data_IF_216745949883
#
_entry.id   IF_216745949883
#
_cell.length_a   1.000
_cell.length_b   1.000
_cell.length_c   1.000
_cell.angle_alpha   90.00
_cell.angle_beta   90.00
_cell.angle_gamma   90.00
#
_symmetry.space_group_name_H-M   'P 1'
#
loop_
_entity.id
_entity.type
_entity.pdbx_description
1 polymer ?
#
# COMPACT_ATOMS: atom_id res chain seq x y z
N UNK A 1 2.32 23.51 5.62
CA UNK A 1 3.76 23.61 5.63
C UNK A 1 3.64 23.05 3.89
N UNK A 2 4.82 23.36 3.02
CA UNK A 2 5.15 22.76 2.21
C UNK A 2 5.83 21.84 1.79
N UNK A 3 5.86 20.81 0.78
CA UNK A 3 6.55 19.75 1.24
C UNK A 3 8.31 20.28 1.10
N UNK A 4 9.27 19.74 1.87
CA UNK A 4 10.63 19.90 2.33
C UNK A 4 11.31 19.41 1.45
N UNK A 5 10.82 17.75 0.61
CA UNK A 5 11.18 17.09 -0.54
C UNK A 5 10.75 16.78 -1.49
N UNK A 6 11.03 15.73 -1.93
CA UNK A 6 10.11 15.76 -3.48
C UNK A 6 8.99 14.66 -3.62
N UNK A 7 8.62 14.75 -2.52
CA UNK A 7 7.02 14.28 -1.81
C UNK A 7 6.12 14.67 -2.38
N UNK A 8 5.46 13.65 -3.22
CA UNK A 8 4.01 14.49 -3.68
C UNK A 8 2.60 13.38 -3.58
N UNK A 9 2.05 14.30 -2.38
CA UNK A 9 1.03 13.60 -1.65
C UNK A 9 -0.23 14.55 -2.15
N UNK A 10 -1.89 14.08 -2.08
CA UNK A 10 -2.46 14.78 -2.40
C UNK A 10 -3.59 13.95 -2.00
N UNK A 11 -5.29 15.18 -1.60
CA UNK A 11 -6.13 14.05 -1.56
C UNK A 11 -7.32 14.94 -2.63
N UNK A 12 -8.61 14.13 -2.84
CA UNK A 12 -9.35 14.52 -3.34
C UNK A 12 -10.42 13.79 -2.47
N UNK A 13 -11.62 14.71 -2.25
CA UNK A 13 -13.13 14.52 -1.88
C UNK A 13 -14.22 14.56 -2.69
N UNK A 14 -14.69 13.63 -3.22
CA UNK A 14 -16.14 14.13 -3.91
C UNK A 14 -17.36 13.08 -3.28
N UNK A 15 -18.46 13.60 -3.12
CA UNK A 15 -19.40 12.86 -2.83
C UNK A 15 -19.35 11.57 -1.71
N UNK A 16 -18.73 12.12 -0.83
CA UNK A 16 -18.02 11.10 0.54
C UNK A 16 -17.32 10.29 0.42
N UNK A 17 -16.63 10.18 -1.00
CA UNK A 17 -15.44 9.35 -1.57
C UNK A 17 -14.30 10.19 -1.01
N UNK A 18 -13.47 9.81 -0.24
CA UNK A 18 -11.71 10.42 -0.62
C UNK A 18 -11.12 9.15 -1.55
N UNK A 19 -9.55 10.04 -2.21
CA UNK A 19 -8.68 9.66 -2.55
C UNK A 19 -7.34 9.85 -1.86
N UNK A 20 -6.75 9.19 -1.46
CA UNK A 20 -5.70 9.64 -0.30
C UNK A 20 -4.22 9.63 -1.09
N UNK A 21 -3.73 9.78 -2.12
CA UNK A 21 -2.54 9.65 -2.59
C UNK A 21 -1.38 9.74 -1.99
N UNK A 22 -0.53 8.60 -1.55
CA UNK A 22 0.62 8.52 -0.84
C UNK A 22 1.71 8.34 -1.30
N UNK A 23 2.74 8.98 -1.59
CA UNK A 23 4.30 8.94 -1.67
C UNK A 23 5.30 8.60 -0.76
N UNK A 24 5.40 7.48 -0.98
CA UNK A 24 6.44 7.01 -0.12
C UNK A 24 8.29 6.78 -0.63
N UNK A 25 8.03 7.51 -2.07
CA UNK A 25 9.64 7.75 -2.62
C UNK A 25 10.52 8.91 -2.70
N UNK A 26 9.00 9.49 -2.55
CA UNK A 26 9.89 11.09 -2.50
C UNK A 26 10.25 11.48 -1.45
N UNK A 27 9.97 10.65 -0.67
CA UNK A 27 10.91 10.81 0.92
C UNK A 27 12.10 10.53 1.17
N UNK A 28 12.48 9.67 0.37
CA UNK A 28 13.50 8.32 0.35
C UNK A 28 14.77 9.81 -0.74
N UNK A 29 14.41 10.95 -1.16
CA UNK A 29 14.87 11.45 -1.82
C UNK A 29 15.53 13.02 -0.92
N UNK A 30 17.13 13.09 -1.45
CA UNK A 30 17.48 14.69 -1.06
C UNK A 30 17.27 15.52 -1.28
N UNK A 31 17.68 16.96 -1.49
CA UNK A 31 16.97 18.12 -1.83
C UNK A 31 17.51 18.21 -3.08
N UNK A 32 18.95 17.37 -3.38
CA UNK A 32 19.33 17.48 -4.57
C UNK A 32 19.15 16.34 -5.43
N UNK A 33 18.31 15.66 -5.08
CA UNK A 33 17.19 13.93 -5.62
C UNK A 33 18.38 13.28 -5.75
N UNK A 34 19.22 12.76 -4.75
CA UNK A 34 20.16 11.18 -4.52
C UNK A 34 19.21 10.93 -3.41
N UNK A 35 19.59 9.47 -3.69
CA UNK A 35 19.11 7.91 -2.88
C UNK A 35 19.34 8.88 -1.30
N UNK A 36 18.40 8.58 -0.81
CA UNK A 36 18.40 8.80 0.63
C UNK A 36 17.17 7.43 1.30
N UNK A 37 17.75 6.32 1.19
CA UNK A 37 17.24 5.54 2.03
C UNK A 37 16.67 4.90 3.64
N UNK A 38 17.67 5.74 4.20
CA UNK A 38 17.48 6.19 5.76
C UNK A 38 16.60 6.74 6.41
N UNK A 39 16.12 8.04 5.48
CA UNK A 39 14.86 8.70 5.23
C UNK A 39 13.63 7.77 5.86
N UNK A 40 12.72 8.60 6.75
CA UNK A 40 11.48 7.76 7.31
C UNK A 40 10.35 7.21 6.18
N UNK A 41 9.42 6.68 5.80
CA UNK A 41 8.26 6.78 4.50
C UNK A 41 7.86 7.16 4.55
N UNK A 42 7.43 8.23 5.68
CA UNK A 42 6.79 9.49 5.60
C UNK A 42 7.86 10.82 6.51
N UNK A 43 7.59 11.96 5.80
CA UNK A 43 8.02 13.14 6.44
C UNK A 43 6.55 13.46 7.50
N UNK A 44 7.17 14.59 8.66
CA UNK A 44 6.16 15.36 9.55
C UNK A 44 5.14 15.36 8.88
N UNK A 45 5.21 15.85 7.70
CA UNK A 45 3.90 16.95 7.14
C UNK A 45 3.22 15.74 6.37
N UNK A 46 3.34 14.71 5.94
CA UNK A 46 2.79 13.74 5.54
C UNK A 46 2.15 13.48 6.42
N UNK A 47 2.81 12.54 7.94
CA UNK A 47 1.92 12.17 8.93
C UNK A 47 1.03 13.14 8.92
N UNK A 48 0.99 14.41 9.54
CA UNK A 48 0.36 15.45 9.69
C UNK A 48 -0.89 15.35 8.43
N UNK A 49 -0.71 15.68 7.69
CA UNK A 49 -1.27 15.35 6.11
C UNK A 49 -2.60 14.37 6.57
N UNK A 50 -2.04 13.39 6.65
CA UNK A 50 -3.16 11.75 6.78
C UNK A 50 -4.05 11.59 8.03
N UNK A 51 -3.23 12.46 9.13
CA UNK A 51 -4.04 12.79 10.18
C UNK A 51 -5.09 14.08 9.71
N UNK A 52 -5.21 14.80 9.13
CA UNK A 52 -6.56 16.05 8.69
C UNK A 52 -6.97 15.06 7.54
N UNK A 53 -6.88 14.13 6.94
CA UNK A 53 -7.64 13.86 5.86
C UNK A 53 -8.55 12.78 6.73
N UNK A 54 -8.22 11.83 7.83
CA UNK A 54 -8.95 10.76 8.24
C UNK A 54 -9.83 11.87 9.52
N UNK A 55 -9.74 12.83 9.74
CA UNK A 55 -10.42 13.95 10.34
C UNK A 55 -11.66 14.35 9.82
N UNK A 56 -11.54 14.40 8.27
CA UNK A 56 -13.07 15.13 7.65
C UNK A 56 -13.98 14.18 8.24
N UNK A 57 -15.35 14.68 8.86
CA UNK A 57 -16.66 14.06 9.09
C UNK A 57 -17.53 13.41 8.17
N UNK A 58 -17.18 13.85 6.98
CA UNK A 58 -17.83 14.04 5.67
C UNK A 58 -17.59 13.12 4.70
N UNK A 59 -16.29 12.07 4.96
CA UNK A 59 -15.71 10.93 4.51
C UNK A 59 -16.21 9.67 5.12
N UNK A 60 -16.70 8.86 4.07
CA UNK A 60 -17.55 7.63 3.96
C UNK A 60 -16.63 6.30 3.43
N UNK A 61 -16.28 6.54 1.84
CA UNK A 61 -15.32 5.95 1.67
C UNK A 61 -13.66 6.35 1.68
N UNK A 62 -13.08 5.74 1.99
CA UNK A 62 -11.38 5.75 2.21
C UNK A 62 -10.54 4.91 0.83
N UNK A 63 -10.15 5.79 -0.62
CA UNK A 63 -9.64 4.95 -0.88
C UNK A 63 -7.95 5.30 -0.87
N UNK A 64 -7.23 4.04 -0.43
CA UNK A 64 -5.71 4.69 0.37
C UNK A 64 -4.93 4.33 -1.00
N UNK A 65 -4.19 5.12 -1.76
CA UNK A 65 -3.61 4.96 -2.69
C UNK A 65 -1.71 4.47 -2.44
N UNK A 66 -1.21 3.69 -2.71
CA UNK A 66 0.50 3.79 -2.41
C UNK A 66 1.19 3.17 -3.42
N UNK A 67 2.27 3.34 -3.95
CA UNK A 67 2.77 2.91 -5.57
C UNK A 67 3.02 1.42 -4.57
N UNK A 68 3.55 1.09 -3.43
CA UNK A 68 3.84 -0.36 -2.98
C UNK A 68 2.96 -0.67 -2.02
N UNK A 69 2.64 -2.23 -2.51
CA UNK A 69 1.63 -2.49 -1.67
C UNK A 69 1.83 -2.09 0.01
N UNK A 70 0.46 -1.82 0.86
CA UNK A 70 0.93 -1.67 2.06
C UNK A 70 0.87 -2.83 2.92
N UNK A 71 0.35 -4.09 2.60
CA UNK A 71 0.32 -5.05 3.01
C UNK A 71 0.97 -5.55 1.75
N UNK A 72 1.95 -6.40 1.78
CA UNK A 72 2.54 -7.42 1.40
C UNK A 72 3.02 -8.96 1.68
N UNK A 73 4.12 -8.46 2.32
CA UNK A 73 4.36 -10.19 3.56
C UNK A 73 4.74 -9.38 4.96
N UNK A 74 5.17 -10.74 5.76
CA UNK A 74 5.48 -10.28 7.17
C UNK A 74 6.36 -9.74 7.40
N UNK A 75 6.63 -8.93 8.33
CA UNK A 75 7.69 -8.35 8.37
C UNK A 75 9.27 -9.01 8.62
N UNK A 76 9.06 -10.10 9.44
CA UNK A 76 10.20 -10.77 9.53
C UNK A 76 10.52 -11.67 8.22
N UNK A 77 9.90 -12.24 7.19
CA UNK A 77 9.81 -12.46 6.22
C UNK A 77 10.77 -11.59 4.80
N UNK A 78 9.91 -10.04 5.37
CA UNK A 78 11.03 -8.81 4.52
C UNK A 78 12.55 -9.00 5.08
N UNK A 79 12.96 -8.88 6.46
CA UNK A 79 13.82 -9.04 6.72
C UNK A 79 14.57 -9.90 6.80
N UNK A 80 14.30 -11.35 6.67
CA UNK A 80 15.03 -12.59 6.48
C UNK A 80 15.61 -12.31 4.87
N UNK A 81 14.61 -11.80 4.05
CA UNK A 81 14.79 -11.66 2.68
C UNK A 81 16.13 -10.64 2.22
N UNK A 82 15.77 -9.26 2.87
CA UNK A 82 16.66 -8.50 2.83
C UNK A 82 18.06 -8.40 3.26
N UNK A 83 18.46 -9.68 4.28
CA UNK A 83 19.83 -10.39 4.59
C UNK A 83 20.13 -11.50 4.36
N UNK A 84 19.29 -12.16 3.71
CA UNK A 84 19.52 -14.16 3.30
C UNK A 84 20.77 -13.68 2.09
N UNK A 85 21.71 -14.22 2.39
CA UNK A 85 22.98 -13.99 1.19
C UNK A 85 22.30 -15.30 0.26
N UNK A 86 21.61 -15.72 0.04
CA UNK A 86 21.11 -16.68 -0.71
C UNK A 86 20.87 -16.29 -2.13
N UNK A 87 19.91 -14.80 -1.86
CA UNK A 87 19.42 -14.22 -3.28
C UNK A 87 21.00 -13.59 -3.46
N UNK A 88 21.01 -13.84 -5.54
CA UNK A 88 21.78 -13.65 -6.23
C UNK A 88 22.04 -11.94 -5.91
N UNK A 89 23.70 -11.41 -5.49
CA UNK A 89 23.77 -10.04 -5.52
C UNK A 89 23.91 -9.91 -6.86
N UNK A 90 23.11 -9.42 -7.50
CA UNK A 90 23.21 -9.39 -9.12
C UNK A 90 24.45 -8.44 -9.64
N UNK A 91 25.64 -8.76 -10.25
CA UNK A 91 26.44 -7.94 -10.35
C UNK A 91 26.42 -8.54 -11.92
N UNK A 92 25.81 -8.88 -12.77
CA UNK A 92 25.18 -9.15 -13.63
C UNK A 92 24.48 -7.68 -14.52
N UNK A 93 24.77 -6.84 -14.95
CA UNK A 93 24.12 -5.46 -15.61
C UNK A 93 23.17 -5.33 -16.18
N UNK A 94 21.83 -6.17 -15.97
CA UNK A 94 20.75 -6.44 -16.77
C UNK A 94 19.59 -6.14 -16.30
N UNK A 95 19.24 -6.72 -14.67
CA UNK A 95 18.15 -7.24 -14.15
C UNK A 95 18.58 -6.65 -12.83
N UNK A 96 17.46 -5.55 -11.98
CA UNK A 96 17.87 -4.89 -11.19
C UNK A 96 17.20 -5.75 -9.28
N UNK A 97 18.44 -5.41 -8.84
CA UNK A 97 19.19 -6.66 -7.57
C UNK A 97 17.34 -6.36 -6.61
N UNK A 98 16.81 -7.20 -6.32
CA UNK A 98 15.55 -7.47 -6.01
C UNK A 98 15.37 -7.09 -4.57
N UNK A 99 17.00 -7.12 -3.96
CA UNK A 99 17.14 -6.61 -2.37
C UNK A 99 17.37 -4.88 -2.17
N UNK A 100 17.85 -4.60 -2.89
CA UNK A 100 17.76 -2.55 -3.35
C UNK A 100 16.58 -2.56 -3.30
N UNK A 101 15.69 -2.98 -3.94
CA UNK A 101 14.33 -2.68 -4.09
C UNK A 101 13.25 -2.79 -2.80
N UNK A 102 13.59 -4.05 -1.91
CA UNK A 102 12.86 -3.87 -0.74
C UNK A 102 13.13 -2.82 0.35
N UNK A 103 14.23 -2.38 0.50
CA UNK A 103 14.02 -1.21 1.47
C UNK A 103 13.15 0.23 0.91
N UNK A 104 12.50 0.31 -0.02
CA UNK A 104 11.49 1.55 -0.42
C UNK A 104 10.13 0.60 0.23
N UNK A 105 9.95 -0.66 0.21
CA UNK A 105 8.88 -1.08 1.29
C UNK A 105 8.58 -1.09 2.05
N UNK A 106 7.31 -0.97 2.49
CA UNK A 106 6.26 -0.50 3.78
C UNK A 106 6.80 -1.61 5.13
N UNK A 107 7.08 -2.89 4.65
CA UNK A 107 7.58 -4.03 5.56
C UNK A 107 9.06 -3.84 5.94
N UNK A 108 9.59 -2.74 5.13
CA UNK A 108 11.15 -2.47 5.78
C UNK A 108 11.16 -1.39 6.82
N UNK A 109 9.64 -0.42 6.88
CA UNK A 109 9.82 0.40 7.87
C UNK A 109 8.64 -0.16 8.80
N UNK A 110 9.02 -0.93 9.88
CA UNK A 110 7.12 -2.23 10.42
C UNK A 110 6.67 -1.00 11.39
N UNK A 111 7.23 0.06 11.97
CA UNK A 111 6.44 1.04 12.83
C UNK A 111 5.68 1.90 12.12
N UNK A 112 6.15 2.46 10.68
CA UNK A 112 5.39 3.56 10.33
C UNK A 112 4.19 3.09 9.66
N UNK A 113 4.63 1.21 8.68
CA UNK A 113 3.42 0.47 8.23
C UNK A 113 2.41 0.24 9.42
N UNK A 114 2.74 -0.06 10.58
CA UNK A 114 1.99 -0.16 11.51
C UNK A 114 1.30 0.64 12.10
N UNK A 115 1.96 2.55 12.23
CA UNK A 115 0.89 3.46 12.43
C UNK A 115 0.31 3.37 11.03
N UNK A 116 0.20 3.36 9.85
CA UNK A 116 -0.75 3.35 8.88
C UNK A 116 -1.83 2.68 9.12
N UNK A 117 -1.46 1.62 9.21
CA UNK A 117 -2.63 0.61 9.20
C UNK A 117 -3.29 0.77 10.20
N UNK A 118 -3.05 1.37 11.42
CA UNK A 118 -3.95 1.50 12.86
C UNK A 118 -4.96 2.76 12.44
N UNK A 119 -3.98 3.68 11.88
CA UNK A 119 -4.87 4.85 11.83
C UNK A 119 -5.97 4.80 10.62
N UNK A 120 -5.75 3.75 9.90
CA UNK A 120 -7.24 3.86 9.01
C UNK A 120 -7.76 3.14 9.55
N UNK A 121 -7.46 1.94 9.79
CA UNK A 121 -8.24 1.07 10.57
C UNK A 121 -9.18 1.20 11.96
N UNK A 122 -8.67 2.74 12.86
CA UNK A 122 -9.38 3.01 13.47
C UNK A 122 -10.49 4.19 13.21
N UNK A 123 -9.98 4.74 11.82
CA UNK A 123 -11.00 5.50 10.92
C UNK A 123 -12.05 4.86 10.42
N UNK A 124 -11.91 3.71 10.20
CA UNK A 124 -13.11 2.49 9.48
C UNK A 124 -14.20 2.73 10.45
N UNK A 125 -13.60 2.72 11.91
CA UNK A 125 -14.49 2.23 12.96
C UNK A 125 -15.22 3.82 13.72
N UNK A 126 -14.39 4.86 13.23
CA UNK A 126 -15.06 5.75 14.44
C UNK A 126 -16.78 6.05 13.46
N UNK A 127 -16.81 5.76 13.16
CA UNK A 127 -18.17 5.52 12.44
C UNK A 127 -18.38 4.32 11.54
N UNK A 128 -20.37 4.00 11.83
CA UNK A 128 -20.81 3.35 11.10
C UNK A 128 -20.55 3.38 9.36
N UNK A 129 -20.42 2.37 8.76
CA UNK A 129 -21.23 2.09 7.27
C UNK A 129 -19.92 2.85 6.38
N UNK A 130 -18.65 3.16 7.22
CA UNK A 130 -17.29 3.64 6.31
C UNK A 130 -16.48 2.47 6.08
N UNK A 131 -16.18 2.98 4.38
CA UNK A 131 -15.08 1.51 3.86
C UNK A 131 -13.76 2.00 3.68
N UNK A 132 -13.17 1.11 3.75
CA UNK A 132 -11.76 1.18 3.47
C UNK A 132 -11.41 0.10 2.44
N UNK A 133 -10.12 0.77 1.31
CA UNK A 133 -9.29 0.46 0.19
C UNK A 133 -7.82 0.71 0.42
N UNK A 134 -7.34 -0.24 0.02
CA UNK A 134 -5.90 0.21 0.25
C UNK A 134 -5.24 -0.60 -1.14
N UNK A 135 -5.16 0.62 -2.13
CA UNK A 135 -5.12 0.40 -3.75
C UNK A 135 -3.15 0.64 -4.12
N UNK A 136 -2.70 -0.70 -5.35
CA UNK A 136 -1.27 -0.22 -5.34
C UNK A 136 -0.60 -1.03 -6.61
N UNK A 137 0.43 -0.78 -7.32
CA UNK A 137 0.57 -1.26 -8.40
C UNK A 137 1.98 -1.41 -8.91
N UNK A 138 3.07 -0.70 -8.45
CA UNK A 138 4.48 -1.07 -8.32
C UNK A 138 4.83 -2.10 -7.49
N UNK A 139 4.22 -3.18 -7.04
CA UNK A 139 4.76 -4.25 -6.60
C UNK A 139 6.00 -5.29 -7.67
N UNK A 140 6.42 -5.59 -6.59
CA UNK A 140 8.02 -6.26 -6.95
C UNK A 140 7.32 -7.97 -7.46
N UNK A 141 6.38 -8.13 -7.48
CA UNK A 141 5.72 -9.42 -7.59
C UNK A 141 5.60 -9.09 -9.22
N UNK A 142 5.23 -8.05 -9.73
CA UNK A 142 5.03 -7.71 -10.98
C UNK A 142 3.59 -7.94 -11.63
N UNK A 143 2.73 -8.55 -10.25
CA UNK A 143 1.53 -9.16 -10.70
C UNK A 143 0.44 -8.53 -9.70
N UNK A 144 -0.64 -9.11 -10.04
CA UNK A 144 -2.01 -8.38 -9.38
C UNK A 144 -2.26 -9.57 -7.84
N UNK A 145 -2.38 -8.77 -7.07
CA UNK A 145 -2.70 -9.41 -5.73
C UNK A 145 -4.30 -9.09 -5.78
N UNK A 146 -5.36 -9.88 -4.95
CA UNK A 146 -6.40 -9.56 -4.13
C UNK A 146 -5.80 -9.60 -2.53
N UNK A 147 -5.93 -9.02 -1.81
CA UNK A 147 -6.03 -8.81 -0.39
C UNK A 147 -6.63 -8.86 0.69
N UNK A 148 -7.72 -10.02 1.81
CA UNK A 148 -8.22 -9.40 2.89
C UNK A 148 -6.86 -9.05 3.94
N UNK A 149 -7.45 -8.05 4.97
CA UNK A 149 -6.49 -7.41 6.06
C UNK A 149 -7.71 -7.39 7.11
N UNK A 150 -7.34 -7.86 8.16
CA UNK A 150 -7.76 -8.02 9.29
C UNK A 150 -7.46 -7.61 10.57
N UNK A 151 -7.51 -6.48 11.03
CA UNK A 151 -7.28 -5.85 12.35
C UNK A 151 -7.95 -6.95 13.59
N UNK A 152 -7.17 -7.84 13.74
CA UNK A 152 -6.89 -8.87 15.10
C UNK A 152 -7.92 -8.15 16.45
N UNK A 153 -7.20 -7.27 16.63
CA UNK A 153 -7.39 -6.52 17.90
C UNK A 153 -9.09 -5.43 17.98
N UNK A 154 -9.04 -5.12 16.76
CA UNK A 154 -10.60 -4.17 16.75
C UNK A 154 -11.93 -5.09 15.74
N UNK A 155 -10.94 -6.18 15.24
CA UNK A 155 -12.36 -7.62 14.72
C UNK A 155 -13.01 -6.56 13.37
N UNK A 156 -12.12 -5.76 13.02
CA UNK A 156 -12.36 -5.56 11.37
C UNK A 156 -11.56 -6.02 10.27
N UNK A 157 -12.26 -5.87 9.34
CA UNK A 157 -11.01 -5.96 7.90
C UNK A 157 -11.43 -5.14 6.53
N UNK A 158 -10.64 -4.94 5.96
CA UNK A 158 -10.44 -4.46 4.95
C UNK A 158 -9.77 -4.87 3.54
N UNK A 159 -9.99 -4.22 2.79
CA UNK A 159 -9.53 -5.32 1.29
C UNK A 159 -8.08 -3.81 0.48
N UNK A 160 -7.27 -5.02 0.64
CA UNK A 160 -5.97 -4.03 -0.59
C UNK A 160 -6.11 -4.95 -1.96
N UNK A 161 -5.86 -3.88 -3.10
CA UNK A 161 -6.27 -4.45 -4.65
C UNK A 161 -4.12 -4.06 -5.04
N UNK A 162 -3.34 -5.26 -5.77
CA UNK A 162 -2.77 -4.50 -6.29
C UNK A 162 -2.78 -5.05 -7.51
N UNK A 163 -2.84 -4.18 -8.67
CA UNK A 163 -2.73 -3.81 -10.17
C UNK A 163 -1.08 -4.49 -10.36
N UNK A 164 -0.95 -5.48 -11.52
CA UNK A 164 -0.22 -5.68 -12.43
C UNK A 164 0.70 -4.84 -13.06
N UNK A 165 1.30 -4.51 -13.38
CA UNK A 165 1.70 -3.70 -14.82
C UNK A 165 0.78 -3.38 -16.12
N UNK A 166 0.48 -2.81 -16.79
CA UNK A 166 -0.27 -2.82 -17.95
C UNK A 166 0.06 -2.96 -19.28
N UNK A 167 1.27 -2.34 -19.23
CA UNK A 167 2.47 -2.82 -20.50
C UNK A 167 3.59 -3.41 -20.51
N UNK A 168 4.09 -3.64 -19.18
CA UNK A 168 5.25 -4.08 -19.03
C UNK A 168 5.06 -5.54 -18.49
N UNK A 169 6.98 -6.09 -18.25
CA UNK A 169 6.67 -7.94 -18.27
C UNK A 169 6.42 -8.00 -16.76
N UNK A 170 5.13 -8.97 -17.09
CA UNK A 170 4.80 -9.63 -15.53
C UNK A 170 6.47 -10.06 -14.92
N UNK A 171 6.02 -10.11 -13.19
CA UNK A 171 7.58 -10.96 -12.63
C UNK A 171 7.07 -11.74 -11.66
N UNK A 172 6.75 -13.04 -12.00
CA UNK A 172 6.14 -13.87 -10.94
C UNK A 172 7.14 -14.54 -9.66
N UNK A 173 8.53 -13.68 -9.74
CA UNK A 173 9.75 -14.65 -9.62
C UNK A 173 9.85 -14.26 -7.97
N UNK A 174 8.67 -13.30 -7.23
CA UNK A 174 8.84 -12.86 -5.59
C UNK A 174 7.51 -12.85 -5.53
N UNK A 175 6.83 -14.46 -4.76
CA UNK A 175 5.42 -14.05 -4.49
C UNK A 175 5.36 -14.43 -2.87
N UNK A 176 4.70 -13.55 -2.49
CA UNK A 176 4.78 -13.29 -0.59
C UNK A 176 4.19 -14.61 -0.38
N UNK A 177 4.02 -14.71 1.01
CA UNK A 177 3.59 -15.28 1.15
C UNK A 177 1.74 -15.30 1.23
N UNK A 178 1.04 -16.44 0.91
CA UNK A 178 -0.08 -16.52 0.70
C UNK A 178 -1.27 -15.64 2.27
N UNK A 179 -0.46 -16.40 3.40
CA UNK A 179 -1.01 -15.32 4.74
C UNK A 179 0.20 -15.24 5.47
N UNK A 180 -0.25 -13.68 6.35
CA UNK A 180 0.83 -13.96 7.51
C UNK A 180 0.33 -12.75 8.49
N UNK A 181 1.51 -12.38 9.30
CA UNK A 181 0.84 -10.99 10.13
C UNK A 181 1.55 -9.95 10.06
N UNK A 182 1.29 -8.80 9.60
CA UNK A 182 2.19 -7.38 10.37
C UNK A 182 2.18 -7.20 11.26
N UNK A 183 3.41 -6.57 12.02
CA UNK A 183 3.28 -6.78 13.48
C UNK A 183 2.89 -7.71 14.20
N UNK A 184 1.90 -7.57 14.79
CA UNK A 184 1.03 -8.56 16.17
C UNK A 184 -0.43 -8.10 15.29
N UNK A 185 -0.55 -7.19 15.00
CA UNK A 185 -2.27 -6.94 15.24
C UNK A 185 -2.88 -7.29 13.95
N UNK A 186 -2.29 -7.18 12.19
CA UNK A 186 -2.96 -7.09 11.11
C UNK A 186 -2.60 -8.49 10.05
N UNK A 187 -3.61 -10.04 10.61
CA UNK A 187 -3.57 -10.60 9.94
C UNK A 187 -4.15 -10.28 8.17
N UNK A 188 -3.23 -10.99 7.37
CA UNK A 188 -3.40 -11.28 5.60
C UNK A 188 -3.40 -12.29 5.22
N UNK A 189 -4.10 -11.99 4.27
CA UNK A 189 -4.62 -13.06 3.14
C UNK A 189 -4.90 -12.65 1.84
N UNK A 190 -3.42 -13.21 1.14
CA UNK A 190 -3.21 -12.77 -0.57
C UNK A 190 -4.01 -14.05 -1.39
N UNK A 191 -4.55 -13.11 -2.42
CA UNK A 191 -5.28 -14.62 -3.67
C UNK A 191 -4.12 -13.77 -4.77
N UNK A 192 -3.52 -14.60 -5.26
CA UNK A 192 -2.91 -14.15 -6.61
C UNK A 192 -3.72 -14.13 -7.35
N UNK A 193 -3.83 -13.17 -8.39
CA UNK A 193 -4.97 -12.86 -9.26
C UNK A 193 -4.64 -12.60 -10.19
N UNK A 194 -5.16 -13.10 -11.83
CA UNK A 194 -4.16 -13.10 -12.99
C UNK A 194 -2.62 -13.17 -13.01
N UNK A 195 -2.38 -14.52 -13.01
CA UNK A 195 -0.94 -14.96 -12.59
C UNK A 195 -0.72 -14.49 -13.71
N UNK A 196 0.56 -13.74 -14.20
CA UNK A 196 1.12 -13.90 -15.19
C UNK A 196 0.75 -12.73 -16.42
N UNK A 197 -0.30 -12.25 -15.82
CA UNK A 197 -1.04 -11.28 -16.97
C UNK A 197 -0.84 -9.89 -16.85
N UNK A 198 -0.97 -8.91 -17.69
CA UNK A 198 -0.90 -7.62 -17.56
C UNK A 198 -2.64 -7.52 -17.17
N UNK A 199 -2.28 -6.20 -16.40
CA UNK A 199 -3.95 -5.98 -15.89
C UNK A 199 -3.93 -4.73 -15.20
N UNK A 200 -4.96 -4.19 -15.30
CA UNK A 200 -5.83 -3.02 -14.39
C UNK A 200 -6.90 -2.92 -13.26
N UNK A 201 -7.43 -2.06 -12.81
CA UNK A 201 -8.41 -2.29 -11.62
C UNK A 201 -9.35 -1.32 -11.90
N UNK A 202 -11.07 -2.19 -12.27
CA UNK A 202 -11.83 -1.05 -12.07
C UNK A 202 -12.72 -1.02 -10.98
N UNK A 203 -12.76 0.10 -10.22
CA UNK A 203 -13.61 0.61 -8.57
C UNK A 203 -14.32 1.04 -9.37
N UNK A 204 -15.77 0.17 -8.48
CA UNK A 204 -17.25 0.77 -8.49
C UNK A 204 -17.52 1.35 -7.29
N UNK A 205 -17.74 3.25 -6.95
CA UNK A 205 -17.65 3.45 -5.42
C UNK A 205 -19.18 4.45 -5.74
N UNK A 206 -19.28 3.63 -4.26
CA UNK A 206 -20.90 5.12 -4.39
C UNK A 206 -20.75 5.29 -3.00
N UNK A 207 -21.02 6.99 -2.47
CA UNK A 207 -21.67 6.99 -1.23
C UNK A 207 -22.21 7.97 -0.81
N UNK A 208 -23.18 7.88 -0.09
CA UNK A 208 -24.05 8.87 0.55
C UNK A 208 -25.09 8.95 1.74
N UNK A 209 -25.54 10.29 2.33
CA UNK A 209 -25.62 10.14 3.77
C UNK A 209 -26.41 8.88 3.62
N UNK A 210 -26.21 7.81 5.10
CA UNK A 210 -27.49 7.39 5.74
C UNK A 210 -27.69 6.07 4.99
N UNK A 211 -26.79 5.72 3.83
CA UNK A 211 -26.83 4.50 3.43
C UNK A 211 -25.33 3.79 3.15
N UNK A 212 -25.26 2.39 3.23
CA UNK A 212 -24.07 1.58 3.06
C UNK A 212 -23.53 2.03 1.61
N UNK A 213 -22.34 1.87 1.89
CA UNK A 213 -21.31 2.50 0.62
C UNK A 213 -21.13 1.24 -0.42
N UNK A 214 -21.24 1.44 -1.49
CA UNK A 214 -20.65 0.66 -2.72
C UNK A 214 -19.33 0.51 -2.95
N UNK A 215 -18.63 -0.53 -2.64
CA UNK A 215 -17.40 -0.68 -2.86
C UNK A 215 -17.48 -1.85 -3.96
N UNK A 216 -17.19 -1.83 -5.07
CA UNK A 216 -16.93 -3.36 -5.56
C UNK A 216 -14.93 -3.01 -6.40
N UNK A 217 -14.70 -4.05 -6.44
CA UNK A 217 -13.17 -4.27 -7.23
C UNK A 217 -13.21 -5.40 -8.68
N UNK A 218 -13.33 -5.06 -10.20
CA UNK A 218 -13.07 -5.59 -10.99
C UNK A 218 -11.95 -5.65 -11.59
N UNK A 219 -11.47 -6.50 -11.64
CA UNK A 219 -9.84 -6.89 -12.38
C UNK A 219 -9.60 -6.87 -13.91
N UNK A 220 -9.65 -6.47 -15.09
CA UNK A 220 -9.35 -6.68 -16.21
C UNK A 220 -7.77 -7.14 -16.70
N UNK A 221 -7.79 -8.37 -17.52
CA UNK A 221 -6.41 -8.85 -18.00
C UNK A 221 -6.43 -8.78 -19.24
N UNK A 222 -5.13 -9.03 -19.97
CA UNK A 222 -4.71 -8.36 -21.21
C UNK A 222 -3.92 -9.68 -21.94
#
# INVERSE_FOLDING_TARGET
MAPRRGEEFFFRLENHIGFLMLDIRGTKLTPSGAQAPDNPVFSPVQWDFVLKVLADVTLRVLVVCSELPLVDDSNANIQEFMTSSKVPSSSSSSKPNPRSSCRSWWGAAPRDQQRLLTLVSEWKLQKPNRELVLLSGASSMGGALASTVTDMKMRTEFHQHVVGPIAGPCHMALVPTRTGVVGDRFAFQHDVVLPGENNFAVLTLAAAEGRDPVVTCRRVGQ
#
